data_IF_358217443672
#
_entry.id   IF_358217443672
#
_cell.length_a   1.000
_cell.length_b   1.000
_cell.length_c   1.000
_cell.angle_alpha   90.00
_cell.angle_beta   90.00
_cell.angle_gamma   90.00
#
_symmetry.space_group_name_H-M   'P 1'
#
loop_
_entity.id
_entity.type
_entity.pdbx_description
1 polymer ?
#
# COMPACT_ATOMS: atom_id res chain seq x y z
N UNK A 1 11.93 -2.68 -4.42
CA UNK A 1 11.73 -4.15 -4.06
C UNK A 1 12.58 -4.66 -3.80
N UNK A 2 12.40 -5.69 -2.87
CA UNK A 2 14.03 -6.25 -2.11
C UNK A 2 14.12 -7.68 -2.21
N UNK A 3 15.26 -8.29 -2.45
CA UNK A 3 14.98 -9.88 -2.60
C UNK A 3 15.00 -10.71 -1.48
N UNK A 4 13.72 -11.08 -1.32
CA UNK A 4 12.73 -12.01 -0.19
C UNK A 4 13.67 -13.17 0.14
N UNK A 5 14.11 -13.73 -1.02
CA UNK A 5 15.10 -15.31 -0.83
C UNK A 5 16.21 -15.26 0.33
N UNK A 6 16.70 -13.85 0.40
CA UNK A 6 18.25 -13.65 1.37
C UNK A 6 17.47 -13.53 2.86
N UNK A 7 18.34 -13.63 3.54
CA UNK A 7 17.99 -13.62 5.38
C UNK A 7 17.60 -12.15 5.44
N UNK A 8 18.29 -11.70 5.09
CA UNK A 8 18.64 -10.31 4.99
C UNK A 8 16.75 -9.57 4.47
N UNK A 9 16.71 -9.92 3.47
CA UNK A 9 15.59 -9.35 2.91
C UNK A 9 14.28 -10.22 2.79
N UNK A 10 13.85 -11.01 3.83
CA UNK A 10 13.03 -11.73 4.61
C UNK A 10 13.43 -10.81 6.03
N UNK A 11 13.46 -10.68 6.53
CA UNK A 11 13.99 -9.68 7.64
C UNK A 11 13.01 -8.31 7.72
N UNK A 12 13.49 -7.14 6.47
CA UNK A 12 13.34 -6.36 5.91
C UNK A 12 11.79 -6.20 5.37
N UNK A 13 11.29 -7.50 4.88
CA UNK A 13 9.88 -7.73 4.49
C UNK A 13 9.14 -8.05 5.74
N UNK A 14 9.41 -8.47 6.40
CA UNK A 14 8.48 -8.83 8.15
C UNK A 14 8.77 -7.43 9.02
N UNK A 15 9.23 -6.35 8.34
CA UNK A 15 8.95 -5.03 8.98
C UNK A 15 7.41 -3.94 8.60
N UNK A 16 7.28 -4.45 7.20
CA UNK A 16 6.30 -4.19 6.31
C UNK A 16 5.09 -4.79 6.77
N UNK A 17 4.09 -3.80 7.59
CA UNK A 17 2.93 -4.27 7.65
C UNK A 17 1.99 -3.17 6.98
N UNK A 18 1.02 -4.36 6.03
CA UNK A 18 -0.04 -3.10 5.22
C UNK A 18 -1.39 -3.85 6.03
N UNK A 19 -2.23 -2.90 5.90
CA UNK A 19 -3.75 -3.35 5.99
C UNK A 19 -5.02 -2.27 5.22
N UNK A 20 -5.87 -2.91 5.17
CA UNK A 20 -7.03 -2.48 4.84
C UNK A 20 -8.13 -1.52 5.53
N UNK A 21 -7.90 0.31 5.40
CA UNK A 21 -8.19 0.83 5.99
C UNK A 21 -7.17 1.64 6.98
N UNK A 22 -7.96 1.67 8.42
CA UNK A 22 -7.37 2.32 9.08
C UNK A 22 -7.44 1.55 10.45
N UNK A 23 -6.54 0.40 11.10
CA UNK A 23 -6.56 -0.18 12.66
C UNK A 23 -6.93 0.55 13.52
N UNK A 24 -7.38 0.57 14.93
CA UNK A 24 -6.86 1.30 16.21
C UNK A 24 -5.85 -0.01 16.74
N UNK A 25 -4.39 0.85 16.91
CA UNK A 25 -4.25 2.39 17.27
C UNK A 25 -3.78 3.25 16.39
N UNK A 26 -3.61 3.03 15.18
CA UNK A 26 -2.83 4.00 13.70
C UNK A 26 -3.63 5.03 13.67
N UNK A 27 -4.82 4.99 13.73
CA UNK A 27 -5.57 6.39 13.60
C UNK A 27 -4.88 7.50 14.50
N UNK A 28 -4.96 7.53 15.59
CA UNK A 28 -3.84 8.63 16.03
C UNK A 28 -2.56 8.92 15.73
N UNK A 29 -1.75 7.95 14.98
CA UNK A 29 -0.48 8.31 14.67
C UNK A 29 -0.55 9.28 13.36
N UNK A 30 -0.11 10.27 13.41
CA UNK A 30 0.50 11.11 12.03
C UNK A 30 0.63 10.24 11.09
N UNK A 31 -0.06 10.09 9.98
CA UNK A 31 0.10 9.68 8.64
C UNK A 31 1.43 10.49 7.77
N UNK A 32 2.16 9.57 6.93
CA UNK A 32 3.14 9.80 6.06
C UNK A 32 2.79 9.51 5.00
N UNK A 33 2.82 10.46 4.05
CA UNK A 33 2.47 10.28 2.62
C UNK A 33 3.71 10.42 1.88
N UNK A 34 4.15 9.88 1.28
CA UNK A 34 5.09 9.70 -0.14
C UNK A 34 4.48 10.91 -1.57
N UNK A 35 5.60 11.68 -1.46
CA UNK A 35 4.61 12.53 -2.53
C UNK A 35 5.23 12.48 -3.89
N UNK A 36 5.85 11.37 -4.27
CA UNK A 36 5.76 10.65 -5.73
C UNK A 36 5.07 9.37 -6.06
N UNK A 37 4.25 8.97 -5.04
CA UNK A 37 3.51 8.02 -5.30
C UNK A 37 2.07 8.57 -5.17
N UNK A 38 1.87 10.27 -5.27
CA UNK A 38 0.32 11.02 -5.39
C UNK A 38 0.45 10.55 -6.59
N UNK A 39 -0.74 10.17 -7.43
CA UNK A 39 -1.55 10.66 -8.40
C UNK A 39 -1.66 12.11 -8.94
N UNK A 40 -2.29 13.02 -8.30
CA UNK A 40 -2.61 14.24 -8.38
C UNK A 40 -1.66 14.77 -9.11
N UNK A 41 -0.06 14.65 -8.19
CA UNK A 41 1.03 14.99 -8.96
C UNK A 41 2.19 14.44 -9.97
N UNK A 42 1.57 12.97 -10.13
CA UNK A 42 2.55 12.42 -11.32
C UNK A 42 1.20 11.97 -12.23
N UNK A 43 -0.21 11.61 -12.19
CA UNK A 43 -0.54 11.44 -13.33
C UNK A 43 -1.56 12.90 -14.06
N UNK A 44 -1.52 13.68 -15.12
CA UNK A 44 -1.97 14.52 -15.75
C UNK A 44 -4.02 13.76 -15.58
N UNK A 45 -4.36 15.41 -15.64
CA UNK A 45 -5.87 15.19 -15.65
C UNK A 45 -6.50 14.54 -16.86
N UNK A 46 -6.98 13.81 -17.23
CA UNK A 46 -7.68 13.23 -18.20
C UNK A 46 -7.15 11.49 -18.26
N UNK A 47 -6.35 11.27 -17.88
CA UNK A 47 -5.74 10.10 -17.53
C UNK A 47 -6.10 8.63 -16.72
N UNK A 48 -6.42 7.97 -17.65
CA UNK A 48 -7.24 6.46 -16.94
C UNK A 48 -6.42 5.57 -16.20
N UNK A 49 -7.15 5.68 -14.97
CA UNK A 49 -6.25 4.82 -13.79
C UNK A 49 -7.16 3.74 -13.31
N UNK A 50 -6.39 2.86 -12.28
CA UNK A 50 -7.37 2.02 -11.75
C UNK A 50 -7.35 1.96 -10.23
N UNK A 51 -8.33 2.00 -9.31
CA UNK A 51 -8.18 1.82 -7.76
C UNK A 51 -7.95 0.54 -7.56
N UNK A 52 -7.38 -0.04 -6.57
CA UNK A 52 -7.06 -1.31 -6.42
C UNK A 52 -8.38 -2.27 -6.43
N UNK A 53 -9.20 -1.25 -5.26
CA UNK A 53 -10.45 -1.77 -4.60
C UNK A 53 -11.31 -2.22 -6.43
N UNK A 54 -11.10 -1.51 -7.01
CA UNK A 54 -12.01 -1.72 -8.46
C UNK A 54 -11.69 -2.80 -9.00
N UNK A 55 -10.99 -3.77 -8.69
CA UNK A 55 -10.32 -4.54 -9.72
C UNK A 55 -11.40 -6.17 -9.26
N UNK A 56 -11.65 -6.68 -10.54
CA UNK A 56 -12.81 -7.59 -10.61
C UNK A 56 -12.53 -8.87 -9.76
N UNK A 57 -11.11 -9.17 -9.55
CA UNK A 57 -10.47 -10.28 -8.81
C UNK A 57 -11.38 -10.27 -7.15
N UNK A 58 -11.55 -11.19 -6.98
CA UNK A 58 -12.54 -11.23 -5.80
C UNK A 58 -11.64 -10.95 -4.17
N UNK A 59 -12.22 -10.09 -3.87
CA UNK A 59 -11.37 -9.52 -2.64
C UNK A 59 -11.49 -10.74 -1.79
N UNK A 60 -10.37 -11.25 -0.88
CA UNK A 60 -10.33 -12.28 0.55
C UNK A 60 -11.34 -11.15 1.34
N UNK A 61 -11.82 -11.80 2.16
CA UNK A 61 -12.68 -11.26 3.46
C UNK A 61 -11.74 -11.35 4.40
N UNK A 62 -11.00 -10.49 5.47
CA UNK A 62 -10.95 -10.94 6.44
C UNK A 62 -11.48 -11.88 7.41
N UNK A 63 -11.47 -13.16 7.78
CA UNK A 63 -12.25 -13.49 9.06
C UNK A 63 -11.58 -13.15 10.21
#
# INVERSE_FOLDING_TARGET
MIPHKTKRGAAALARLKAYEGIPAPYDKTKRMVIPDALKVLRLQKGHKYCLLENSHLRWMEPL
#
